data_IF_066096291417
#
_entry.id   IF_066096291417
#
_cell.length_a   1.000
_cell.length_b   1.000
_cell.length_c   1.000
_cell.angle_alpha   90.00
_cell.angle_beta   90.00
_cell.angle_gamma   90.00
#
_symmetry.space_group_name_H-M   'P 1'
#
loop_
_entity.id
_entity.type
_entity.pdbx_description
1 polymer ?
#
# COMPACT_ATOMS: atom_id res chain seq x y z
N UNK A 1 -13.37 31.92 -10.90
CA UNK A 1 -13.38 30.12 -11.40
C UNK A 1 -14.99 30.08 -10.36
N UNK A 2 -15.57 30.76 -10.62
CA UNK A 2 -17.07 30.99 -10.24
C UNK A 2 -18.16 30.61 -10.93
N UNK A 3 -17.51 30.41 -12.90
CA UNK A 3 -18.32 29.84 -13.88
C UNK A 3 -18.00 28.53 -14.60
N UNK A 4 -17.07 27.89 -13.85
CA UNK A 4 -16.72 26.33 -14.32
C UNK A 4 -17.80 25.50 -13.99
N UNK A 5 -18.40 24.27 -14.66
CA UNK A 5 -18.79 23.42 -14.32
C UNK A 5 -18.51 22.54 -13.23
N UNK A 6 -19.21 21.81 -12.28
CA UNK A 6 -18.72 20.88 -11.31
C UNK A 6 -17.93 19.80 -11.87
N UNK A 7 -18.18 19.19 -13.06
CA UNK A 7 -17.75 18.12 -13.14
C UNK A 7 -16.74 18.25 -14.57
N UNK A 8 -16.23 19.76 -14.61
CA UNK A 8 -14.90 19.65 -15.34
C UNK A 8 -14.04 20.40 -14.25
N UNK A 9 -14.31 21.01 -12.79
CA UNK A 9 -14.02 21.01 -12.19
C UNK A 9 -13.18 19.99 -11.46
N UNK A 10 -14.30 18.73 -11.17
CA UNK A 10 -13.85 17.53 -10.71
C UNK A 10 -12.54 16.70 -11.18
N UNK A 11 -13.07 16.42 -13.07
CA UNK A 11 -11.97 16.39 -13.91
C UNK A 11 -10.31 16.91 -13.38
N UNK A 12 -10.43 17.99 -13.28
CA UNK A 12 -9.29 18.84 -12.47
C UNK A 12 -8.63 18.57 -12.00
N UNK A 13 -8.91 18.68 -10.90
CA UNK A 13 -8.89 17.51 -9.63
C UNK A 13 -8.54 16.18 -9.62
N UNK A 14 -8.94 15.33 -10.22
CA UNK A 14 -8.18 13.88 -10.48
C UNK A 14 -7.21 14.67 -11.77
N UNK A 15 -6.97 15.03 -12.70
CA UNK A 15 -5.64 14.81 -13.34
C UNK A 15 -4.25 15.73 -12.52
N UNK A 16 -4.54 16.84 -11.75
CA UNK A 16 -4.31 17.23 -10.58
C UNK A 16 -3.12 16.11 -9.67
N UNK A 17 -4.25 15.32 -8.83
CA UNK A 17 -4.20 14.08 -7.99
C UNK A 17 -3.72 13.26 -8.57
N UNK A 18 -3.99 13.03 -9.76
CA UNK A 18 -2.46 11.72 -10.58
C UNK A 18 -1.48 11.85 -11.27
N UNK A 19 -1.00 13.60 -10.55
CA UNK A 19 0.37 13.74 -11.16
C UNK A 19 0.96 13.40 -10.30
N UNK A 20 2.45 13.67 -10.40
CA UNK A 20 3.60 13.05 -9.50
C UNK A 20 3.55 13.82 -7.96
N UNK A 21 3.33 15.17 -8.07
CA UNK A 21 2.94 15.67 -6.70
C UNK A 21 1.59 15.26 -6.05
N UNK A 22 0.76 14.73 -6.54
CA UNK A 22 -0.54 14.67 -6.69
C UNK A 22 -0.98 14.62 -5.06
N UNK A 23 -0.57 14.00 -4.39
CA UNK A 23 -1.56 14.35 -2.33
C UNK A 23 -1.04 15.58 -2.42
N UNK A 24 0.80 16.56 -2.31
CA UNK A 24 0.79 17.73 -2.27
C UNK A 24 -0.06 18.99 -2.87
N UNK A 25 -0.38 18.35 -4.26
CA UNK A 25 -1.07 20.15 -4.58
C UNK A 25 -2.34 19.47 -4.61
N UNK A 26 -3.55 18.75 -4.26
CA UNK A 26 -4.17 18.46 -4.03
C UNK A 26 -4.75 18.80 -2.40
N UNK A 27 -3.62 18.57 -1.40
CA UNK A 27 -4.16 19.43 -0.40
C UNK A 27 -3.73 21.09 -0.31
N UNK A 28 -3.05 21.53 -1.11
CA UNK A 28 -2.87 22.85 -1.36
C UNK A 28 -4.46 23.35 -2.10
N UNK A 29 -4.80 23.07 -3.10
CA UNK A 29 -6.09 23.24 -4.18
C UNK A 29 -7.07 23.11 -2.77
N UNK A 30 -7.19 22.27 -2.01
CA UNK A 30 -8.35 22.14 -1.08
C UNK A 30 -8.24 22.92 0.43
N UNK A 31 -7.44 23.37 0.38
CA UNK A 31 -7.41 24.89 1.03
C UNK A 31 -7.44 26.44 0.65
N UNK A 32 -8.09 26.31 -0.61
CA UNK A 32 -8.28 27.67 -1.26
C UNK A 32 -9.68 27.95 -1.18
N UNK A 33 -10.34 27.19 -1.36
CA UNK A 33 -12.00 27.70 -0.86
C UNK A 33 -12.85 26.26 -0.61
N UNK A 34 -13.86 26.53 -0.58
CA UNK A 34 -15.01 25.74 0.25
C UNK A 34 -15.77 24.44 -1.08
N UNK A 35 -15.14 25.48 -2.17
CA UNK A 35 -15.89 24.22 -3.52
C UNK A 35 -15.05 23.30 -3.65
N UNK A 36 -13.70 23.93 -3.55
CA UNK A 36 -12.23 22.76 -3.92
C UNK A 36 -12.37 21.92 -2.98
N UNK A 37 -12.22 21.95 -1.67
CA UNK A 37 -12.27 21.30 -0.51
C UNK A 37 -13.31 20.27 -0.82
N UNK A 38 -14.41 20.77 -1.06
CA UNK A 38 -15.47 19.58 -1.00
C UNK A 38 -15.33 18.47 -2.03
N UNK A 39 -14.90 18.98 -3.48
CA UNK A 39 -14.58 18.18 -4.35
C UNK A 39 -13.56 17.50 -4.38
N UNK A 40 -12.14 17.83 -3.88
CA UNK A 40 -11.13 17.17 -3.38
C UNK A 40 -11.24 16.01 -1.86
N UNK A 41 -12.51 16.17 -1.08
CA UNK A 41 -13.03 14.73 -0.43
C UNK A 41 -13.72 13.63 -1.41
N UNK A 42 -13.72 14.09 -2.63
CA UNK A 42 -15.00 13.35 -3.53
C UNK A 42 -13.94 12.05 -3.60
N UNK A 43 -14.76 10.75 -3.42
CA UNK A 43 -14.29 9.06 -3.80
C UNK A 43 -13.56 9.35 -4.63
N UNK A 44 -14.07 9.68 -5.96
CA UNK A 44 -13.34 9.60 -7.49
C UNK A 44 -12.02 10.41 -7.25
N UNK A 45 -11.82 11.42 -6.40
CA UNK A 45 -10.75 12.41 -6.48
C UNK A 45 -9.51 11.54 -5.67
N UNK A 46 -9.60 11.21 -4.54
CA UNK A 46 -9.62 10.28 -3.51
C UNK A 46 -8.45 8.98 -4.01
N UNK A 47 -9.62 8.48 -4.27
CA UNK A 47 -9.29 7.28 -5.37
C UNK A 47 -7.64 7.40 -6.43
N UNK A 48 -8.11 8.55 -7.13
CA UNK A 48 -6.51 8.91 -7.90
C UNK A 48 -5.50 9.53 -7.41
N UNK A 49 -5.62 9.93 -6.01
CA UNK A 49 -4.14 10.39 -5.54
C UNK A 49 -3.06 9.49 -5.59
N UNK A 50 -1.85 10.22 -6.53
CA UNK A 50 -0.96 9.67 -6.29
C UNK A 50 -0.26 10.19 -5.34
N UNK A 51 0.95 9.37 -4.90
CA UNK A 51 1.76 9.54 -2.97
C UNK A 51 3.31 9.58 -3.87
N UNK A 52 3.76 9.28 -5.21
CA UNK A 52 4.79 9.13 -6.00
C UNK A 52 6.14 10.33 -5.09
N UNK A 53 5.70 11.30 -5.27
CA UNK A 53 6.19 12.38 -4.67
C UNK A 53 6.30 12.95 -3.22
N UNK A 54 5.49 11.92 -2.74
CA UNK A 54 5.52 12.00 -0.94
C UNK A 54 6.79 10.92 0.02
N UNK A 55 7.65 11.88 0.49
CA UNK A 55 8.79 11.63 1.22
C UNK A 55 8.81 10.69 1.72
N UNK A 56 9.21 9.26 2.37
CA UNK A 56 8.98 7.89 3.28
C UNK A 56 8.65 8.80 4.45
N UNK A 57 8.49 9.95 5.10
CA UNK A 57 8.25 10.09 6.32
C UNK A 57 6.46 10.56 7.04
N UNK A 58 6.00 9.33 6.13
CA UNK A 58 4.64 8.73 6.65
C UNK A 58 4.02 9.10 7.85
N UNK A 59 5.25 9.07 9.31
CA UNK A 59 5.15 9.30 10.41
C UNK A 59 4.65 11.19 11.13
N UNK A 60 4.29 11.66 9.69
CA UNK A 60 4.06 13.34 9.59
C UNK A 60 2.21 12.98 9.32
N UNK A 61 1.56 11.60 9.14
CA UNK A 61 0.18 11.67 8.73
C UNK A 61 -0.34 10.99 9.93
N UNK A 62 -0.02 10.82 11.02
CA UNK A 62 -0.55 9.61 11.94
C UNK A 62 -1.83 10.25 12.57
N UNK A 63 -2.74 10.63 11.78
CA UNK A 63 -4.22 11.55 11.81
C UNK A 63 -5.41 10.64 10.86
N UNK A 64 -6.77 9.92 11.75
CA UNK A 64 -7.44 9.70 10.73
C UNK A 64 -8.45 10.67 9.69
N UNK A 65 -7.70 11.89 9.52
CA UNK A 65 -8.04 12.59 8.65
C UNK A 65 -7.48 13.06 7.59
N UNK A 66 -5.98 12.50 7.82
CA UNK A 66 -5.06 12.42 7.21
C UNK A 66 -5.21 12.10 5.73
N UNK A 67 -4.92 12.42 4.46
CA UNK A 67 -5.28 11.95 3.16
C UNK A 67 -4.75 10.58 2.75
N UNK A 68 -3.51 10.29 3.22
CA UNK A 68 -3.48 9.17 3.24
C UNK A 68 -4.37 8.36 3.82
N UNK A 69 -5.05 8.37 4.86
CA UNK A 69 -6.00 7.70 5.46
C UNK A 69 -7.32 7.76 4.62
N UNK A 70 -7.37 8.41 4.33
CA UNK A 70 -8.78 9.20 3.79
C UNK A 70 -8.45 8.47 2.25
N UNK A 71 -7.49 8.34 1.70
CA UNK A 71 -7.43 7.48 0.51
C UNK A 71 -7.66 6.10 0.21
N UNK A 72 -7.02 5.76 1.72
CA UNK A 72 -6.52 4.52 1.68
C UNK A 72 -8.18 3.83 2.46
N UNK A 73 -9.26 4.73 2.57
CA UNK A 73 -10.47 3.98 3.41
C UNK A 73 -11.17 3.82 1.74
N UNK A 74 -11.10 4.39 0.70
CA UNK A 74 -11.69 4.60 -0.65
C UNK A 74 -11.34 3.75 -1.68
N UNK A 75 -10.34 2.77 -1.03
CA UNK A 75 -9.44 2.04 -1.72
C UNK A 75 -8.49 2.16 -2.97
N UNK A 76 -8.24 3.25 -2.48
CA UNK A 76 -6.61 3.90 -3.42
C UNK A 76 -5.51 2.50 -2.64
N UNK A 77 -4.69 2.10 -3.27
CA UNK A 77 -3.68 1.17 -3.11
C UNK A 77 -2.19 1.78 -3.17
N UNK A 78 -2.32 2.66 -3.78
CA UNK A 78 -0.97 3.11 -2.98
C UNK A 78 -0.81 3.63 -1.63
N UNK A 79 -2.04 4.14 -1.29
CA UNK A 79 -2.63 4.82 0.50
C UNK A 79 -2.31 3.55 1.32
N UNK A 80 -2.99 2.18 0.75
CA UNK A 80 -3.10 1.33 1.85
C UNK A 80 -2.00 0.44 1.55
N UNK A 81 -1.26 0.60 0.72
CA UNK A 81 0.64 0.13 0.65
C UNK A 81 0.68 0.75 1.80
N UNK A 82 1.04 2.22 1.66
CA UNK A 82 1.66 2.67 2.62
C UNK A 82 1.46 2.99 4.40
N UNK A 83 -0.22 2.49 4.24
CA UNK A 83 -0.18 1.96 5.41
C UNK A 83 -0.31 0.90 6.08
N UNK A 84 -0.36 -0.08 5.31
CA UNK A 84 0.28 -1.69 5.06
C UNK A 84 1.88 -1.53 6.08
N UNK A 85 2.68 -0.73 5.47
CA UNK A 85 3.89 -0.19 5.60
C UNK A 85 3.67 -0.15 6.66
N UNK A 86 3.47 1.09 7.57
CA UNK A 86 3.06 1.56 8.82
C UNK A 86 2.60 0.97 9.81
N UNK A 87 1.67 0.16 9.48
CA UNK A 87 0.98 -1.00 10.04
C UNK A 87 1.87 -1.81 10.84
N UNK A 88 3.00 -2.73 9.97
CA UNK A 88 3.84 -3.42 10.49
C UNK A 88 4.95 -2.74 11.13
N UNK A 89 5.13 -2.29 10.97
CA UNK A 89 6.26 -0.99 11.41
C UNK A 89 6.21 -0.24 12.73
N UNK A 90 4.78 0.58 12.90
CA UNK A 90 4.95 1.16 13.69
C UNK A 90 3.66 1.32 15.09
N UNK A 91 3.70 0.98 15.82
CA UNK A 91 2.41 0.74 16.65
C UNK A 91 1.70 1.83 16.78
N UNK A 92 2.09 2.63 17.09
CA UNK A 92 1.51 4.00 16.56
C UNK A 92 0.42 4.31 15.57
N UNK A 93 0.46 3.97 14.44
CA UNK A 93 0.01 3.66 13.33
C UNK A 93 -1.06 2.23 13.37
N UNK A 94 -0.61 1.11 14.37
CA UNK A 94 -1.66 0.34 14.35
C UNK A 94 -2.72 0.44 15.53
N UNK A 95 -2.27 1.06 16.29
CA UNK A 95 -3.44 1.57 17.36
C UNK A 95 -4.61 2.61 16.29
N UNK A 96 -4.05 3.73 15.41
CA UNK A 96 -4.64 4.62 15.09
C UNK A 96 -5.86 3.49 14.15
N UNK A 97 -5.23 2.43 13.32
CA UNK A 97 -5.90 1.62 12.39
C UNK A 97 -6.86 0.77 13.36
N UNK A 98 -6.81 0.54 13.89
CA UNK A 98 -7.50 -0.72 14.89
C UNK A 98 -8.41 0.18 15.62
N UNK A 99 -8.28 1.70 15.91
CA UNK A 99 -9.29 2.34 16.92
C UNK A 99 -10.20 2.87 15.69
N UNK A 100 -10.18 2.64 14.12
CA UNK A 100 -10.54 3.34 13.17
C UNK A 100 -10.51 1.99 12.39
N UNK A 101 -10.67 1.01 12.40
CA UNK A 101 -11.33 -0.21 11.11
C UNK A 101 -13.00 0.16 10.74
N UNK A 102 -13.78 0.78 11.45
CA UNK A 102 -14.87 0.58 11.29
C UNK A 102 -15.31 1.74 9.39
N UNK A 103 -16.01 1.36 8.54
CA UNK A 103 -16.35 2.21 7.83
C UNK A 103 -17.12 3.69 7.71
N UNK A 104 -16.49 4.39 7.32
CA UNK A 104 -16.79 5.69 7.26
C UNK A 104 -18.53 5.89 6.75
N UNK A 105 -19.59 6.75 7.16
CA UNK A 105 -20.61 7.21 7.00
C UNK A 105 -20.64 8.53 6.70
N UNK A 106 -21.15 9.24 6.03
CA UNK A 106 -21.91 10.72 5.38
C UNK A 106 -22.68 11.01 6.64
N UNK A 107 -23.14 12.41 6.83
CA UNK A 107 -24.05 13.01 7.48
C UNK A 107 -25.99 12.30 7.52
N UNK A 108 -25.74 12.12 5.88
CA UNK A 108 -26.62 10.90 5.19
C UNK A 108 -27.06 9.76 5.95
N UNK A 109 -25.84 8.97 6.31
CA UNK A 109 -25.74 7.40 7.15
C UNK A 109 -24.92 6.87 6.00
N UNK A 110 -24.61 7.15 4.63
CA UNK A 110 -24.50 6.42 4.02
C UNK A 110 -22.98 6.09 3.78
N UNK A 111 -22.49 5.28 3.26
CA UNK A 111 -21.00 5.00 3.52
C UNK A 111 -20.13 5.43 2.35
N UNK A 112 -19.42 5.87 3.12
CA UNK A 112 -18.53 7.20 2.44
C UNK A 112 -16.99 6.51 1.85
N UNK A 113 -16.80 5.63 2.93
CA UNK A 113 -15.29 4.88 2.75
C UNK A 113 -15.53 3.44 3.12
N UNK A 114 -14.66 2.71 2.90
CA UNK A 114 -14.71 0.85 3.43
C UNK A 114 -14.22 0.87 4.88
N UNK A 115 -13.78 0.00 5.46
CA UNK A 115 -13.73 -0.93 6.60
C UNK A 115 -11.60 -0.66 6.18
N UNK A 116 -11.23 0.06 6.85
CA UNK A 116 -9.77 -0.43 7.33
C UNK A 116 -9.23 -1.39 8.28
N UNK A 117 -9.83 -2.49 7.28
CA UNK A 117 -9.41 -3.87 7.50
C UNK A 117 -7.65 -3.81 7.42
N UNK A 118 -7.12 -4.22 8.43
CA UNK A 118 -5.42 -4.62 8.63
C UNK A 118 -4.93 -5.53 7.50
N UNK A 119 -5.70 -6.42 7.12
CA UNK A 119 -5.19 -7.47 6.14
C UNK A 119 -4.85 -6.90 4.74
N UNK A 120 -6.31 -6.25 4.55
CA UNK A 120 -6.26 -5.90 3.16
C UNK A 120 -5.08 -4.26 2.71
N UNK A 121 -4.53 -4.01 3.89
CA UNK A 121 -3.55 -3.15 4.09
C UNK A 121 -2.46 -3.53 3.73
N UNK A 122 -2.15 -4.79 4.82
CA UNK A 122 -0.91 -5.87 4.25
C UNK A 122 -0.93 -6.13 3.68
N UNK A 123 -2.08 -6.34 2.78
CA UNK A 123 -2.25 -7.41 1.06
C UNK A 123 -1.50 -6.37 -0.13
N UNK A 124 -2.08 -5.19 0.11
CA UNK A 124 -2.07 -3.93 -0.99
C UNK A 124 -0.05 -3.97 -0.24
N UNK A 125 0.11 -3.90 0.36
CA UNK A 125 1.77 -3.49 0.76
C UNK A 125 2.13 -5.18 0.12
N UNK A 126 2.00 -6.12 0.32
CA UNK A 126 3.03 -7.39 -0.35
C UNK A 126 3.09 -7.30 -1.94
N UNK A 127 1.70 -7.00 -1.93
CA UNK A 127 1.36 -6.64 -4.01
C UNK A 127 2.37 -5.51 -4.43
N UNK A 128 2.71 -4.11 -3.82
CA UNK A 128 3.00 -3.01 -4.53
C UNK A 128 4.08 -2.28 -3.48
N UNK A 129 4.84 -3.04 -2.67
CA UNK A 129 5.78 -2.41 -2.13
C UNK A 129 7.06 -2.46 -2.60
N UNK A 130 7.91 -1.35 -2.66
CA UNK A 130 8.97 -0.97 -3.05
C UNK A 130 10.54 -2.01 -2.78
N UNK A 131 10.77 -2.76 -3.83
CA UNK A 131 12.45 -3.55 -3.20
C UNK A 131 13.00 -2.63 -1.94
N UNK A 132 12.90 -1.48 -1.87
CA UNK A 132 13.80 -0.86 -0.80
C UNK A 132 13.23 -0.90 0.03
N UNK A 133 11.99 -1.35 0.03
CA UNK A 133 10.55 -1.49 1.26
C UNK A 133 10.93 -2.41 2.26
N UNK A 134 11.31 -3.95 1.07
CA UNK A 134 11.44 -5.11 1.41
C UNK A 134 12.96 -5.68 1.94
N UNK A 135 12.94 -4.91 3.80
CA UNK A 135 14.18 -4.97 4.24
C UNK A 135 14.18 -5.65 5.14
N UNK A 136 15.27 -6.37 6.09
CA UNK A 136 15.37 -6.98 7.19
C UNK A 136 14.07 -6.70 8.30
N UNK A 137 13.81 -5.17 8.70
CA UNK A 137 13.02 -5.15 9.56
C UNK A 137 11.70 -5.33 9.16
N UNK A 138 11.13 -5.01 7.75
CA UNK A 138 9.85 -5.57 7.51
C UNK A 138 9.98 -6.76 7.47
N UNK A 139 10.67 -7.69 6.93
CA UNK A 139 11.11 -9.33 7.09
C UNK A 139 10.68 -9.72 8.70
N UNK A 140 11.05 -9.02 9.80
CA UNK A 140 10.92 -9.21 10.56
C UNK A 140 9.57 -8.78 11.10
N UNK A 141 8.88 -7.64 11.01
CA UNK A 141 7.59 -6.95 11.37
C UNK A 141 6.49 -8.09 11.06
N UNK A 142 7.11 -8.45 9.55
CA UNK A 142 5.51 -9.26 8.57
C UNK A 142 5.45 -10.45 9.56
N UNK A 143 6.60 -11.34 9.47
CA UNK A 143 6.49 -12.55 10.47
C UNK A 143 6.02 -12.63 11.47
N UNK A 144 6.43 -11.72 12.33
CA UNK A 144 5.62 -10.94 13.54
C UNK A 144 4.13 -10.57 13.67
N UNK A 145 3.78 -10.47 12.39
CA UNK A 145 2.25 -10.05 11.89
C UNK A 145 1.60 -11.68 11.77
N UNK A 146 2.02 -12.05 10.93
CA UNK A 146 1.76 -13.64 10.71
C UNK A 146 1.59 -14.42 12.21
N UNK A 147 2.13 -14.51 12.52
CA UNK A 147 2.36 -14.97 14.30
C UNK A 147 1.63 -14.31 15.10
N UNK A 148 1.09 -13.31 14.95
CA UNK A 148 0.22 -12.45 15.57
C UNK A 148 -1.06 -12.43 15.79
N UNK A 149 -1.50 -12.74 14.15
CA UNK A 149 -3.14 -12.42 13.95
C UNK A 149 -3.53 -13.49 13.05
N UNK A 150 -2.35 -14.63 12.79
CA UNK A 150 -2.64 -15.80 12.49
C UNK A 150 -2.42 -17.67 13.06
N UNK A 151 -1.71 -17.39 14.08
CA UNK A 151 -0.86 -18.17 14.85
C UNK A 151 0.17 -18.90 13.88
N UNK A 152 1.42 -19.65 14.87
CA UNK A 152 2.04 -20.29 14.11
C UNK A 152 2.07 -21.46 13.26
N UNK A 153 0.91 -22.12 13.96
CA UNK A 153 1.17 -23.80 13.53
C UNK A 153 0.17 -23.36 12.05
N UNK A 154 -0.79 -22.54 12.33
CA UNK A 154 -1.68 -22.69 10.74
C UNK A 154 -1.03 -22.00 9.55
N UNK A 155 -0.28 -21.11 10.50
CA UNK A 155 0.53 -20.96 9.18
C UNK A 155 1.42 -21.19 8.54
N UNK A 156 2.40 -21.96 9.28
CA UNK A 156 3.51 -22.82 8.88
C UNK A 156 2.93 -24.10 7.97
N UNK A 157 1.64 -24.54 8.65
CA UNK A 157 1.10 -25.89 7.84
C UNK A 157 0.65 -25.23 6.30
N UNK A 158 0.54 -24.10 6.29
CA UNK A 158 0.39 -23.48 5.03
C UNK A 158 1.36 -22.66 4.14
N UNK A 159 2.65 -22.99 5.04
CA UNK A 159 4.45 -22.74 4.00
C UNK A 159 4.30 -20.96 4.00
N UNK A 160 3.48 -20.65 5.27
CA UNK A 160 3.71 -18.87 4.76
C UNK A 160 5.23 -18.43 5.20
N UNK A 161 5.42 -18.44 6.37
CA UNK A 161 7.21 -18.48 6.35
C UNK A 161 8.51 -18.54 5.57
N UNK A 162 7.93 -19.48 4.88
CA UNK A 162 9.14 -20.33 3.97
C UNK A 162 8.59 -19.53 2.80
N UNK A 163 7.28 -19.09 2.38
CA UNK A 163 6.95 -17.87 1.16
C UNK A 163 7.72 -16.54 1.54
N UNK A 164 7.04 -16.08 2.85
CA UNK A 164 7.86 -14.81 2.97
C UNK A 164 9.60 -14.50 3.34
N UNK A 165 10.16 -15.73 3.13
CA UNK A 165 11.58 -16.40 3.35
C UNK A 165 11.94 -15.87 2.32
N UNK A 166 11.30 -16.29 1.32
CA UNK A 166 11.75 -17.34 -0.23
C UNK A 166 11.72 -15.65 -0.94
N UNK A 167 10.17 -14.91 -0.96
CA UNK A 167 10.13 -13.25 -1.23
C UNK A 167 11.01 -12.27 -0.73
N UNK A 168 11.63 -12.61 0.41
CA UNK A 168 12.39 -11.77 1.04
C UNK A 168 13.94 -11.72 0.09
N UNK A 169 14.42 -13.20 0.21
CA UNK A 169 15.79 -13.43 -0.26
C UNK A 169 15.67 -12.99 -1.84
N UNK A 170 14.76 -13.11 -2.34
CA UNK A 170 14.52 -12.47 -3.68
C UNK A 170 15.06 -11.22 -4.13
N UNK A 171 13.89 -10.37 -3.04
CA UNK A 171 14.15 -8.73 -3.41
C UNK A 171 15.30 -8.11 -2.45
N UNK A 172 16.05 -9.34 -1.81
CA UNK A 172 17.46 -8.28 -1.22
C UNK A 172 18.21 -8.94 -2.53
N UNK A 173 18.44 -10.16 -2.79
CA UNK A 173 19.36 -10.35 -4.38
C UNK A 173 19.46 -9.59 -5.42
N UNK A 174 18.30 -8.84 -5.61
CA UNK A 174 17.77 -7.87 -6.68
C UNK A 174 18.67 -6.71 -6.07
N UNK A 175 17.93 -6.07 -5.28
CA UNK A 175 18.75 -5.03 -4.57
C UNK A 175 20.38 -5.16 -3.96
N UNK A 176 20.85 -6.30 -4.00
CA UNK A 176 22.28 -6.75 -3.66
C UNK A 176 22.63 -6.36 -5.53
N UNK A 177 22.23 -7.04 -6.50
CA UNK A 177 22.65 -7.20 -7.36
C UNK A 177 22.77 -6.44 -8.38
N UNK A 178 21.42 -5.28 -8.59
CA UNK A 178 21.55 -3.66 -9.34
C UNK A 178 23.01 -3.48 -9.20
N UNK A 179 24.00 -3.24 -8.03
CA UNK A 179 24.79 -3.01 -8.37
C UNK A 179 26.47 -3.20 -8.40
N UNK A 180 25.97 -4.80 -9.23
CA UNK A 180 26.94 -5.93 -9.43
C UNK A 180 27.39 -6.26 -10.66
N UNK A 181 26.18 -5.73 -11.28
CA UNK A 181 26.17 -6.68 -13.16
C UNK A 181 26.78 -5.49 -14.34
N UNK A 182 28.14 -4.69 -13.79
CA UNK A 182 28.62 -4.60 -15.41
C UNK A 182 29.67 -5.48 -15.49
N UNK A 183 30.05 -6.82 -15.21
CA UNK A 183 30.61 -7.75 -15.59
C UNK A 183 30.33 -8.56 -16.79
N UNK A 184 30.97 -8.24 -18.08
CA UNK A 184 30.66 -8.75 -19.30
C UNK A 184 30.19 -10.81 -19.20
N UNK A 185 28.76 -10.90 -19.76
CA UNK A 185 29.05 -12.23 -19.67
C UNK A 185 29.99 -12.88 -20.31
N UNK A 186 30.70 -13.99 -19.63
CA UNK A 186 31.85 -15.42 -20.16
C UNK A 186 30.83 -15.75 -21.19
N UNK A 187 31.43 -16.67 -22.65
CA UNK A 187 30.49 -17.08 -23.19
C UNK A 187 30.08 -18.20 -22.63
N UNK A 188 30.83 -19.39 -21.72
CA UNK A 188 31.07 -20.42 -21.98
C UNK A 188 29.93 -21.00 -20.75
N UNK A 189 28.41 -20.58 -20.38
CA UNK A 189 27.91 -21.30 -19.13
C UNK A 189 26.33 -21.44 -20.04
N UNK A 190 26.38 -22.08 -20.83
CA UNK A 190 25.40 -23.22 -21.50
C UNK A 190 24.33 -24.46 -20.12
N UNK A 191 24.69 -23.97 -18.68
CA UNK A 191 23.75 -24.69 -18.13
C UNK A 191 22.53 -23.18 -17.63
N UNK A 192 21.15 -23.60 -18.57
CA UNK A 192 20.20 -23.34 -18.45
C UNK A 192 19.73 -22.65 -16.70
N UNK A 193 20.32 -21.46 -16.26
CA UNK A 193 19.67 -21.07 -15.08
C UNK A 193 18.18 -20.82 -15.66
N UNK A 194 17.35 -22.20 -15.04
CA UNK A 194 16.10 -21.80 -14.54
C UNK A 194 15.92 -20.56 -13.79
N UNK A 195 15.59 -19.66 -14.35
CA UNK A 195 15.27 -18.54 -14.02
C UNK A 195 14.65 -18.57 -12.71
N UNK A 196 15.05 -18.23 -11.60
CA UNK A 196 13.70 -18.32 -10.41
C UNK A 196 12.65 -17.30 -10.58
N UNK A 197 11.42 -17.77 -10.04
CA UNK A 197 10.26 -17.24 -10.75
C UNK A 197 10.35 -15.82 -10.68
N UNK A 198 10.02 -14.87 -11.87
CA UNK A 198 9.97 -13.62 -11.58
C UNK A 198 9.16 -12.97 -10.36
N UNK A 199 9.94 -11.51 -9.62
CA UNK A 199 9.45 -10.98 -8.91
C UNK A 199 7.79 -10.95 -8.28
N UNK A 200 7.34 -11.09 -9.30
CA UNK A 200 6.00 -11.11 -9.38
C UNK A 200 5.19 -12.72 -8.94
N UNK A 201 5.69 -13.70 -9.42
CA UNK A 201 5.54 -14.93 -8.99
C UNK A 201 5.78 -15.01 -7.46
N UNK A 202 7.05 -14.76 -7.04
CA UNK A 202 7.22 -14.83 -5.33
C UNK A 202 6.21 -14.18 -4.83
N UNK A 203 5.72 -12.69 -5.07
CA UNK A 203 4.49 -12.39 -4.24
C UNK A 203 3.41 -12.41 -4.39
N UNK A 204 2.88 -13.10 -5.48
CA UNK A 204 1.94 -13.90 -6.13
C UNK A 204 1.73 -15.48 -4.66
N UNK A 205 3.06 -15.93 -4.69
CA UNK A 205 2.91 -17.00 -3.99
C UNK A 205 2.39 -16.67 -2.38
N UNK A 206 3.37 -15.58 -2.12
CA UNK A 206 2.95 -15.27 -0.65
C UNK A 206 1.32 -14.59 -0.66
N UNK A 207 0.83 -13.78 -1.46
CA UNK A 207 -0.28 -13.06 -1.79
C UNK A 207 -1.71 -14.54 -1.53
N UNK A 208 -1.41 -15.72 -1.93
CA UNK A 208 -2.36 -17.05 -2.36
C UNK A 208 -2.22 -17.92 -0.95
N UNK A 209 -1.14 -17.40 -0.33
CA UNK A 209 -1.07 -18.21 1.02
C UNK A 209 -1.68 -16.91 2.13
N UNK A 210 -1.50 -16.24 2.29
CA UNK A 210 -1.96 -14.88 2.93
C UNK A 210 -3.34 -15.01 2.78
N UNK A 211 -3.87 -14.86 1.46
CA UNK A 211 -5.90 -15.02 1.30
C UNK A 211 -6.31 -15.93 2.13
N UNK A 212 -5.82 -17.12 1.95
CA UNK A 212 -6.12 -18.26 2.94
C UNK A 212 -6.50 -18.39 4.33
N UNK A 213 -5.23 -17.01 5.01
CA UNK A 213 -4.61 -16.84 6.25
C UNK A 213 -5.57 -16.04 6.62
N UNK A 214 -6.36 -14.79 6.12
CA UNK A 214 -6.81 -13.56 6.22
C UNK A 214 -8.20 -13.53 4.97
N UNK A 215 -8.77 -14.50 4.57
CA UNK A 215 -10.51 -14.16 3.99
C UNK A 215 -10.74 -12.94 4.21
N UNK A 216 -10.64 -12.18 3.05
CA UNK A 216 -11.48 -10.76 3.32
C UNK A 216 -13.11 -11.27 2.72
N UNK A 217 -13.39 -10.82 4.18
CA UNK A 217 -14.96 -10.60 3.87
C UNK A 217 -15.81 -10.13 2.78
N UNK A 218 -16.16 -10.14 1.77
CA UNK A 218 -16.39 -8.71 0.54
C UNK A 218 -17.97 -7.92 1.55
N UNK A 219 -17.36 -7.40 1.32
CA UNK A 219 -18.66 -6.43 1.71
C UNK A 219 -19.48 -5.67 0.95
#
# INVERSE_FOLDING_TARGET
MTGLPSDILNLILILLASSTNGARDLLRVSKTCKILKELAGKTSVLRAVSFQGLTDDYRKHLHPRDIIFQCARVGNQSAECILGKAFLTDVAFRHMISSNDQPTRDENGSYVGGPLQHPRLVRSFIRLASSKDINNLIFTAFNRYIHQFSGFEKANALGMFVAVRNMFLYELTWFCGANGWLENPSPNNFVAQVMPPNVVAHREGVIVIFDKLFPLTHV
#
